data_IF_808466557527
#
_entry.id   IF_808466557527
#
_cell.length_a   1.000
_cell.length_b   1.000
_cell.length_c   1.000
_cell.angle_alpha   90.00
_cell.angle_beta   90.00
_cell.angle_gamma   90.00
#
_symmetry.space_group_name_H-M   'P 1'
#
loop_
_entity.id
_entity.type
_entity.pdbx_description
1 polymer ?
#
# COMPACT_ATOMS: atom_id res chain seq x y z
N UNK A 1 38.81 36.04 -21.86
CA UNK A 1 37.47 36.52 -20.60
C UNK A 1 36.14 35.86 -21.13
N UNK A 2 36.26 34.94 -22.32
CA UNK A 2 35.16 34.45 -22.92
C UNK A 2 34.64 33.14 -22.27
N UNK A 3 35.50 32.07 -21.59
CA UNK A 3 35.82 30.54 -21.41
C UNK A 3 34.91 30.40 -19.94
N UNK A 4 35.01 31.10 -18.98
CA UNK A 4 33.97 31.12 -17.61
C UNK A 4 32.38 31.39 -17.92
N UNK A 5 31.93 32.19 -18.49
CA UNK A 5 30.57 32.81 -18.67
C UNK A 5 30.01 31.31 -19.41
N UNK A 6 30.46 30.97 -20.23
CA UNK A 6 30.16 29.26 -20.96
C UNK A 6 29.70 27.81 -20.41
N UNK A 7 31.20 28.30 -19.48
CA UNK A 7 30.31 26.93 -17.97
C UNK A 7 29.68 27.11 -17.35
N UNK A 8 29.33 28.58 -16.41
CA UNK A 8 28.11 28.46 -15.86
C UNK A 8 27.08 28.52 -16.26
N UNK A 9 26.83 28.74 -17.80
CA UNK A 9 25.40 28.38 -18.57
C UNK A 9 25.43 27.26 -18.86
N UNK A 10 26.39 26.28 -19.14
CA UNK A 10 25.77 24.95 -19.24
C UNK A 10 26.06 24.29 -18.02
N UNK A 11 26.45 24.56 -16.43
CA UNK A 11 25.85 24.40 -15.55
C UNK A 11 24.50 24.18 -14.81
N UNK A 12 24.00 25.92 -15.11
CA UNK A 12 22.77 25.79 -15.22
C UNK A 12 21.74 25.23 -16.12
N UNK A 13 22.33 25.30 -17.07
CA UNK A 13 21.16 24.12 -17.71
C UNK A 13 21.03 23.36 -17.76
N UNK A 14 22.13 21.91 -17.14
CA UNK A 14 22.38 21.02 -16.97
C UNK A 14 21.32 20.64 -15.29
N UNK A 15 21.44 21.60 -14.38
CA UNK A 15 20.72 21.59 -12.90
C UNK A 15 19.43 21.97 -13.53
N UNK A 16 18.71 22.89 -14.04
CA UNK A 16 17.51 22.50 -14.82
C UNK A 16 17.03 21.44 -15.04
N UNK A 17 17.73 20.86 -16.08
CA UNK A 17 16.77 19.50 -16.98
C UNK A 17 17.10 18.41 -15.49
N UNK A 18 18.11 18.43 -15.25
CA UNK A 18 18.16 17.35 -13.97
C UNK A 18 16.79 17.25 -13.00
N UNK A 19 16.53 19.28 -12.68
CA UNK A 19 14.95 19.12 -12.24
C UNK A 19 13.99 19.09 -12.21
N UNK A 20 13.58 18.83 -13.99
CA UNK A 20 12.47 18.37 -14.70
C UNK A 20 12.19 16.65 -14.49
N UNK A 21 12.83 16.13 -13.96
CA UNK A 21 13.30 14.47 -14.42
C UNK A 21 12.39 13.95 -12.95
N UNK A 22 12.52 14.74 -12.12
CA UNK A 22 11.81 14.10 -11.23
C UNK A 22 10.48 14.14 -10.51
N UNK A 23 9.58 14.67 -12.02
CA UNK A 23 8.19 15.31 -11.75
C UNK A 23 7.48 13.51 -12.26
N UNK A 24 7.33 12.56 -11.53
CA UNK A 24 6.76 11.30 -11.91
C UNK A 24 5.99 11.91 -11.65
N UNK A 25 4.25 11.35 -13.15
CA UNK A 25 3.11 11.76 -13.31
C UNK A 25 2.55 10.93 -12.05
N UNK A 26 1.66 11.51 -11.16
CA UNK A 26 1.03 11.20 -10.33
C UNK A 26 -0.33 10.88 -11.28
N UNK A 27 -0.27 9.89 -11.47
CA UNK A 27 -1.86 9.63 -12.26
C UNK A 27 -2.95 10.19 -11.42
N UNK A 28 -2.90 11.33 -12.49
CA UNK A 28 -4.65 12.45 -12.08
C UNK A 28 -5.34 11.25 -12.10
N UNK A 29 -6.32 10.53 -11.12
CA UNK A 29 -7.30 9.75 -11.44
C UNK A 29 -8.27 10.90 -10.72
N UNK A 30 -9.24 11.28 -11.70
CA UNK A 30 -9.82 12.07 -11.86
C UNK A 30 -11.02 12.28 -10.64
N UNK A 31 -11.13 13.16 -9.76
CA UNK A 31 -12.30 12.73 -8.74
C UNK A 31 -13.48 12.42 -8.99
N UNK A 32 -14.02 11.53 -8.16
CA UNK A 32 -15.23 10.33 -8.71
C UNK A 32 -16.36 11.40 -8.72
N UNK A 33 -17.01 11.41 -10.22
CA UNK A 33 -17.83 12.03 -11.09
C UNK A 33 -19.11 11.85 -10.14
N UNK A 34 -19.59 12.83 -10.14
CA UNK A 34 -21.14 12.62 -9.23
C UNK A 34 -22.02 11.58 -9.83
N UNK A 35 -22.65 11.03 -9.01
CA UNK A 35 -23.48 9.44 -9.62
C UNK A 35 -22.74 8.31 -9.48
N UNK A 36 -21.41 8.45 -10.09
CA UNK A 36 -20.34 7.25 -9.55
C UNK A 36 -20.45 6.23 -9.06
N UNK A 37 -20.80 5.14 -9.08
CA UNK A 37 -20.90 3.94 -7.33
C UNK A 37 -19.63 4.32 -7.00
N UNK A 38 -19.98 4.51 -6.11
CA UNK A 38 -18.47 4.55 -5.17
C UNK A 38 -18.74 3.19 -4.04
N UNK A 39 -17.38 2.69 -3.58
CA UNK A 39 -17.33 1.59 -3.16
C UNK A 39 -16.39 1.84 -1.80
N UNK A 40 -16.39 0.79 -0.50
CA UNK A 40 -15.94 1.19 0.46
C UNK A 40 -14.25 0.59 0.43
N UNK A 41 -13.64 1.34 1.45
CA UNK A 41 -11.97 0.70 1.67
C UNK A 41 -11.93 1.50 3.12
N UNK A 42 -11.60 0.19 4.06
CA UNK A 42 -11.23 0.46 5.51
C UNK A 42 -9.83 0.58 5.28
N UNK A 43 -9.30 1.57 6.53
CA UNK A 43 -8.05 1.88 6.99
C UNK A 43 -7.72 1.26 8.03
N UNK A 44 -7.27 0.48 8.44
CA UNK A 44 -6.91 -0.59 9.73
C UNK A 44 -5.56 0.22 10.67
N UNK A 45 -5.51 0.57 11.93
CA UNK A 45 -4.53 1.35 12.53
C UNK A 45 -4.19 -0.05 13.95
N UNK A 46 -3.46 -0.86 13.46
CA UNK A 46 -2.87 -1.85 14.48
C UNK A 46 -1.71 -1.16 15.24
N UNK A 47 -1.56 0.13 15.42
CA UNK A 47 -1.10 0.71 16.54
C UNK A 47 0.41 0.75 16.08
N UNK A 48 1.40 0.20 15.34
CA UNK A 48 2.74 1.16 14.89
C UNK A 48 2.51 0.06 12.87
N UNK A 49 1.20 0.00 12.86
CA UNK A 49 1.34 -1.00 11.26
C UNK A 49 -0.22 -0.46 10.77
N UNK A 50 -0.19 -0.20 9.91
CA UNK A 50 -1.66 0.17 9.26
C UNK A 50 -1.32 -1.56 7.91
N UNK A 51 -3.32 -1.30 7.56
CA UNK A 51 -3.97 -2.73 6.79
C UNK A 51 -4.81 -1.81 5.84
N UNK A 52 -4.95 -1.97 4.66
CA UNK A 52 -6.34 -1.79 3.97
C UNK A 52 -7.58 -3.04 4.18
N UNK A 53 -8.44 -2.95 4.18
CA UNK A 53 -9.38 -3.62 4.30
C UNK A 53 -10.49 -3.25 2.89
N UNK A 54 -10.84 -4.67 2.03
CA UNK A 54 -11.80 -4.59 1.39
C UNK A 54 -13.21 -5.52 1.68
N UNK A 55 -14.29 -5.28 1.10
CA UNK A 55 -15.02 -6.48 0.85
C UNK A 55 -14.66 -7.38 -0.43
N UNK A 56 -14.88 -8.73 -0.04
CA UNK A 56 -14.53 -9.58 -1.18
C UNK A 56 -15.29 -9.51 -2.39
N UNK A 57 -16.65 -9.33 -2.11
CA UNK A 57 -17.38 -9.30 -3.93
C UNK A 57 -17.12 -8.22 -4.41
N UNK A 58 -16.65 -7.31 -3.91
CA UNK A 58 -16.22 -6.27 -4.72
C UNK A 58 -15.12 -6.15 -5.26
N UNK A 59 -14.07 -7.00 -4.85
CA UNK A 59 -12.66 -7.62 -5.62
C UNK A 59 -13.21 -8.51 -6.99
N UNK A 60 -12.68 -8.03 -8.35
CA UNK A 60 -12.82 -8.56 -9.37
C UNK A 60 -11.68 -9.54 -8.93
N UNK A 61 -11.73 -11.33 -8.88
CA UNK A 61 -11.00 -11.74 -9.39
C UNK A 61 -9.82 -12.29 -11.14
N UNK A 62 -10.34 -11.41 -11.56
CA UNK A 62 -9.58 -11.01 -13.12
C UNK A 62 -8.38 -9.86 -12.97
N UNK A 63 -8.52 -9.71 -11.73
CA UNK A 63 -7.69 -8.72 -11.42
C UNK A 63 -6.56 -8.92 -10.30
N UNK A 64 -7.53 -9.56 -9.13
CA UNK A 64 -6.42 -10.26 -8.34
C UNK A 64 -7.00 -11.49 -7.69
N UNK A 65 -6.91 -12.46 -8.48
CA UNK A 65 -7.29 -13.68 -8.19
C UNK A 65 -6.87 -14.29 -7.03
N UNK A 66 -5.91 -13.72 -6.18
CA UNK A 66 -5.54 -14.42 -5.14
C UNK A 66 -6.86 -14.22 -3.65
N UNK A 67 -7.83 -13.33 -4.18
CA UNK A 67 -9.24 -13.04 -3.65
C UNK A 67 -9.99 -14.73 -3.05
N UNK A 68 -9.83 -15.40 -3.95
CA UNK A 68 -9.81 -16.59 -3.83
C UNK A 68 -9.56 -17.74 -3.15
N UNK A 69 -8.62 -17.07 -2.62
CA UNK A 69 -7.80 -18.16 -1.72
C UNK A 69 -8.52 -18.02 -0.29
N UNK A 70 -9.41 -16.81 0.19
CA UNK A 70 -9.98 -17.11 0.99
C UNK A 70 -11.77 -16.91 0.58
N UNK A 71 -12.13 -17.93 0.06
CA UNK A 71 -13.36 -17.97 -0.54
C UNK A 71 -14.74 -17.86 0.69
N UNK A 72 -14.82 -17.95 1.93
CA UNK A 72 -15.57 -17.95 3.09
C UNK A 72 -15.74 -16.55 3.09
N UNK A 73 -14.45 -15.49 3.02
CA UNK A 73 -14.71 -14.38 3.57
C UNK A 73 -15.37 -13.60 3.09
N UNK A 74 -16.17 -12.64 3.98
CA UNK A 74 -17.14 -11.69 3.60
C UNK A 74 -16.27 -10.27 3.21
N UNK A 75 -15.13 -10.20 4.03
CA UNK A 75 -13.91 -8.87 4.25
C UNK A 75 -12.61 -9.71 3.61
N UNK A 76 -11.48 -8.61 3.29
CA UNK A 76 -10.23 -9.17 2.75
C UNK A 76 -9.83 -8.38 3.38
N UNK A 77 -8.73 -8.48 4.57
CA UNK A 77 -7.87 -7.95 4.89
C UNK A 77 -6.44 -7.74 4.04
N UNK A 78 -5.59 -7.08 3.70
CA UNK A 78 -4.53 -7.01 2.77
C UNK A 78 -3.48 -6.08 3.73
N UNK A 79 -2.58 -6.84 4.23
CA UNK A 79 -0.77 -5.78 4.81
C UNK A 79 -0.11 -6.48 3.92
N UNK A 80 1.01 -5.12 4.35
CA UNK A 80 2.31 -5.44 3.47
C UNK A 80 3.53 -5.32 4.22
N UNK A 81 4.08 -5.57 4.42
CA UNK A 81 5.70 -5.44 5.20
C UNK A 81 6.89 -6.12 5.54
N UNK A 82 8.05 -6.43 6.15
CA UNK A 82 9.28 -6.63 5.91
C UNK A 82 9.27 -8.69 5.92
N UNK A 83 9.30 -9.06 5.13
CA UNK A 83 9.11 -10.89 5.28
C UNK A 83 10.27 -11.57 7.03
N UNK A 84 10.84 -10.52 7.19
CA UNK A 84 11.93 -11.45 8.25
C UNK A 84 10.92 -10.88 9.24
N UNK A 85 10.32 -10.02 9.88
CA UNK A 85 10.19 -9.25 10.42
C UNK A 85 8.25 -9.63 11.15
N UNK A 86 7.66 -9.45 9.85
CA UNK A 86 6.44 -9.93 9.88
C UNK A 86 6.03 -11.57 9.89
N UNK A 87 7.10 -12.25 9.50
CA UNK A 87 6.89 -13.62 9.83
C UNK A 87 7.30 -14.19 10.66
N UNK A 88 7.93 -13.61 11.36
CA UNK A 88 8.23 -14.47 12.64
C UNK A 88 7.43 -14.52 14.02
N UNK A 89 7.33 -15.40 14.48
CA UNK A 89 6.28 -15.84 15.81
C UNK A 89 7.78 -16.30 16.82
N UNK A 90 7.88 -15.69 18.01
CA UNK A 90 7.30 -14.53 18.27
C UNK A 90 8.53 -13.32 17.37
N UNK A 91 8.06 -12.18 17.03
CA UNK A 91 8.86 -11.06 16.72
C UNK A 91 9.53 -9.93 17.74
N UNK A 92 10.83 -10.00 17.04
CA UNK A 92 11.14 -8.93 18.26
C UNK A 92 11.37 -7.56 18.10
N UNK A 93 11.77 -6.37 18.67
CA UNK A 93 12.14 -5.23 18.61
C UNK A 93 13.39 -5.33 18.20
N UNK A 94 14.43 -5.97 17.86
CA UNK A 94 15.56 -6.07 16.80
C UNK A 94 15.36 -6.33 15.90
N UNK A 95 13.98 -6.98 15.56
CA UNK A 95 13.85 -7.50 14.28
C UNK A 95 13.18 -6.15 13.26
N UNK A 96 12.58 -5.44 14.36
CA UNK A 96 12.01 -4.48 13.35
C UNK A 96 12.93 -3.10 13.57
N UNK A 97 14.15 -2.84 14.05
CA UNK A 97 15.06 -2.27 13.84
C UNK A 97 16.23 -2.25 13.07
N UNK A 98 16.52 -4.10 13.07
CA UNK A 98 17.11 -4.49 11.10
C UNK A 98 15.87 -4.48 10.15
N UNK A 99 15.22 -4.64 10.42
CA UNK A 99 13.71 -4.44 9.18
C UNK A 99 14.19 -2.79 8.52
N UNK A 100 14.02 -1.95 9.43
CA UNK A 100 14.10 -0.36 9.19
C UNK A 100 15.52 0.33 8.70
N UNK A 101 16.64 -0.51 9.00
CA UNK A 101 17.98 -0.37 9.00
C UNK A 101 18.40 -0.79 7.50
N UNK A 102 18.14 -2.32 7.42
CA UNK A 102 18.39 -2.50 5.91
C UNK A 102 17.56 -2.90 5.02
N UNK A 103 17.41 -2.94 3.60
CA UNK A 103 16.50 -3.48 3.02
C UNK A 103 16.63 -4.45 2.33
N UNK A 104 15.50 -5.45 2.71
CA UNK A 104 14.72 -6.38 2.88
C UNK A 104 13.56 -6.86 1.62
N UNK A 105 13.53 -8.22 2.04
CA UNK A 105 12.48 -8.86 1.05
C UNK A 105 11.16 -8.69 1.59
N UNK A 106 9.99 -8.28 1.16
CA UNK A 106 8.71 -7.82 1.44
C UNK A 106 7.70 -9.15 1.26
N UNK A 107 6.50 -9.18 2.37
CA UNK A 107 5.46 -10.14 1.91
C UNK A 107 4.10 -9.11 2.04
N UNK A 108 3.14 -9.73 1.56
CA UNK A 108 1.93 -9.84 1.77
C UNK A 108 1.82 -10.44 2.42
N UNK A 109 0.04 -10.15 3.94
CA UNK A 109 -0.21 -10.98 4.30
C UNK A 109 -2.04 -10.50 3.70
N UNK A 110 -2.77 -11.60 3.25
CA UNK A 110 -3.88 -11.54 2.86
C UNK A 110 -4.72 -12.39 4.41
N UNK A 111 -5.96 -11.73 4.75
CA UNK A 111 -6.88 -12.37 5.45
C UNK A 111 -8.04 -12.36 5.52
N UNK A 112 -9.07 -13.75 5.62
CA UNK A 112 -10.06 -13.51 5.44
C UNK A 112 -11.17 -12.95 6.32
N UNK A 113 -11.74 -12.42 6.56
CA UNK A 113 -12.89 -12.00 7.33
C UNK A 113 -13.88 -12.44 7.04
N UNK A 114 -14.89 -13.22 8.21
CA UNK A 114 -16.53 -13.84 7.98
C UNK A 114 -17.33 -12.55 8.97
N UNK A 115 -16.85 -11.99 9.89
CA UNK A 115 -17.52 -11.15 10.61
C UNK A 115 -17.38 -9.79 9.87
N UNK A 116 -17.93 -8.57 11.23
CA UNK A 116 -17.45 -7.48 11.04
C UNK A 116 -16.23 -7.02 11.16
N UNK A 117 -15.33 -6.23 10.68
CA UNK A 117 -14.09 -5.77 11.00
C UNK A 117 -13.96 -5.44 12.15
N UNK A 118 -14.54 -4.87 12.94
CA UNK A 118 -14.59 -4.13 14.56
C UNK A 118 -14.43 -5.37 15.01
N UNK A 119 -15.32 -6.61 14.87
CA UNK A 119 -15.63 -7.73 15.81
C UNK A 119 -14.14 -8.34 16.12
N UNK A 120 -13.50 -8.54 14.60
CA UNK A 120 -11.99 -9.36 14.36
C UNK A 120 -10.83 -8.16 14.98
N UNK A 121 -11.28 -6.80 15.19
CA UNK A 121 -10.21 -5.63 15.58
C UNK A 121 -10.81 -4.62 16.18
N UNK A 122 -10.97 -5.18 17.79
CA UNK A 122 -12.01 -4.69 18.46
C UNK A 122 -10.64 -3.00 19.13
N UNK A 123 -9.32 -3.36 18.99
CA UNK A 123 -8.69 -2.69 19.27
C UNK A 123 -8.16 -1.77 18.42
N UNK A 124 -8.49 -2.01 17.51
CA UNK A 124 -7.81 -1.44 16.05
C UNK A 124 -8.91 0.20 16.14
N UNK A 125 -8.20 1.00 15.52
CA UNK A 125 -8.76 2.37 14.94
C UNK A 125 -9.36 2.11 13.14
N UNK A 126 -10.55 2.35 12.38
CA UNK A 126 -11.08 1.69 11.53
C UNK A 126 -11.69 2.76 10.98
N UNK A 127 -10.92 3.67 9.97
CA UNK A 127 -11.60 4.41 9.06
C UNK A 127 -11.93 3.96 7.39
N UNK A 128 -13.10 4.12 7.75
CA UNK A 128 -13.98 3.47 6.13
C UNK A 128 -13.77 4.92 5.11
N UNK A 129 -13.52 4.95 3.59
CA UNK A 129 -13.19 5.41 3.06
C UNK A 129 -14.12 5.12 1.84
N UNK A 130 -14.12 6.04 0.97
CA UNK A 130 -15.60 6.23 -0.52
C UNK A 130 -14.26 6.43 -1.68
N UNK A 131 -14.24 5.72 -2.81
CA UNK A 131 -13.52 5.76 -3.61
C UNK A 131 -14.23 5.11 -5.05
N UNK A 132 -14.28 5.58 -6.24
CA UNK A 132 -14.80 5.11 -7.11
C UNK A 132 -14.69 3.89 -7.61
N UNK A 133 -15.65 3.09 -8.57
CA UNK A 133 -15.22 1.89 -8.87
C UNK A 133 -13.75 1.86 -10.00
N UNK A 134 -13.18 2.92 -10.42
CA UNK A 134 -12.27 3.12 -11.14
C UNK A 134 -10.94 3.26 -10.33
N UNK A 135 -11.05 3.61 -9.07
CA UNK A 135 -10.26 4.20 -8.27
C UNK A 135 -9.99 2.47 -7.04
N UNK A 136 -10.92 1.83 -6.68
CA UNK A 136 -11.01 0.83 -6.21
C UNK A 136 -10.56 -0.43 -6.96
N UNK A 137 -10.61 -0.46 -8.40
CA UNK A 137 -9.17 -1.28 -9.57
C UNK A 137 -8.25 -1.11 -9.92
N UNK A 138 -7.80 0.39 -9.33
CA UNK A 138 -6.36 0.70 -9.77
C UNK A 138 -6.15 0.21 -7.86
N UNK A 139 -6.55 0.73 -6.64
CA UNK A 139 -6.15 -0.14 -6.08
C UNK A 139 -6.12 -1.83 -6.26
N UNK A 140 -7.22 -2.73 -6.40
CA UNK A 140 -6.52 -4.33 -6.65
C UNK A 140 -6.03 -4.20 -7.45
N UNK A 141 -5.46 -3.94 -8.78
CA UNK A 141 -4.32 -3.82 -9.57
C UNK A 141 -2.67 -3.67 -8.58
N UNK A 142 -3.03 -2.44 -8.02
CA UNK A 142 -1.74 -2.17 -7.26
C UNK A 142 -1.49 -3.15 -6.21
N UNK A 143 -2.17 -4.20 -5.80
CA UNK A 143 -2.35 -5.11 -4.97
C UNK A 143 -1.63 -6.13 -5.26
N UNK A 144 -2.68 -6.47 -6.53
CA UNK A 144 -2.18 -7.71 -7.42
C UNK A 144 -0.48 -7.47 -8.52
N UNK A 145 -0.21 -6.54 -8.49
CA UNK A 145 1.28 -6.21 -9.27
C UNK A 145 2.04 -6.46 -7.70
N UNK A 146 1.99 -6.39 -6.77
CA UNK A 146 2.75 -6.35 -5.21
C UNK A 146 3.25 -7.81 -5.58
N UNK A 147 2.61 -8.75 -5.65
CA UNK A 147 3.04 -10.20 -5.72
C UNK A 147 4.10 -10.63 -6.79
N UNK A 148 4.29 -11.26 -6.38
CA UNK A 148 5.72 -12.20 -6.61
C UNK A 148 5.45 -13.30 -7.19
N UNK A 149 5.82 -13.59 -9.09
CA UNK A 149 5.08 -14.91 -9.58
C UNK A 149 6.01 -15.11 -9.83
N UNK A 150 5.93 -17.18 -9.49
CA UNK A 150 6.59 -17.75 -10.22
C UNK A 150 6.36 -17.66 -12.14
N UNK A 151 7.21 -18.78 -12.54
CA UNK A 151 7.42 -18.98 -13.76
C UNK A 151 5.97 -19.28 -14.95
N UNK A 152 5.44 -19.56 -13.84
CA UNK A 152 3.67 -19.87 -14.67
C UNK A 152 2.78 -18.89 -14.68
N UNK A 153 3.50 -18.27 -13.86
CA UNK A 153 2.41 -16.80 -13.58
C UNK A 153 1.49 -16.78 -12.02
N UNK A 154 1.84 -17.74 -11.37
CA UNK A 154 1.18 -17.77 -10.33
C UNK A 154 1.84 -17.19 -8.30
N UNK A 155 0.97 -16.59 -8.56
CA UNK A 155 1.75 -15.82 -6.72
C UNK A 155 2.74 -16.85 -6.23
N UNK A 156 3.57 -16.27 -5.42
CA UNK A 156 4.62 -17.25 -4.61
C UNK A 156 3.97 -17.03 -3.22
N UNK A 157 3.06 -18.12 -2.84
CA UNK A 157 2.75 -18.35 -1.64
C UNK A 157 3.99 -19.28 -0.57
N UNK A 158 4.05 -18.45 0.09
CA UNK A 158 5.10 -18.72 1.23
C UNK A 158 4.63 -20.06 2.95
N UNK A 159 3.47 -19.29 3.21
CA UNK A 159 3.05 -20.01 4.26
C UNK A 159 1.86 -19.57 4.92
N UNK A 160 1.22 -20.22 6.06
CA UNK A 160 -0.25 -19.56 6.72
C UNK A 160 -0.01 -18.09 7.48
N UNK A 161 -0.46 -17.50 7.43
CA UNK A 161 -0.53 -16.20 8.21
C UNK A 161 -1.34 -16.12 9.43
N UNK A 162 -1.07 -15.05 9.76
CA UNK A 162 -0.80 -15.56 11.51
C UNK A 162 -2.14 -15.80 12.20
N UNK A 163 -3.68 -15.24 11.43
CA UNK A 163 -4.75 -15.34 12.29
C UNK A 163 -5.31 -16.17 11.45
N UNK A 164 -6.70 -16.67 11.39
CA UNK A 164 -8.11 -16.64 10.59
C UNK A 164 -7.33 -17.09 9.70
N UNK A 165 -8.21 -17.65 8.66
CA UNK A 165 -7.90 -18.21 7.14
C UNK A 165 -7.40 -17.12 6.07
N UNK A 166 -5.73 -17.31 6.09
CA UNK A 166 -4.91 -16.43 6.03
C UNK A 166 -3.50 -17.20 5.38
N UNK A 167 -2.88 -15.91 4.19
CA UNK A 167 -1.87 -16.87 3.87
C UNK A 167 -0.61 -15.31 3.73
N UNK A 168 0.20 -16.10 3.58
CA UNK A 168 1.80 -14.84 3.11
C UNK A 168 1.95 -15.29 1.97
N UNK A 169 2.10 -14.16 0.94
CA UNK A 169 2.87 -13.90 0.37
C UNK A 169 4.04 -13.52 -0.11
N UNK A 170 5.01 -14.15 -1.19
CA UNK A 170 6.25 -12.84 -1.60
C UNK A 170 5.55 -12.33 -2.12
N UNK A 171 6.36 -10.80 -1.65
CA UNK A 171 6.44 -9.19 -2.28
C UNK A 171 7.32 -9.02 -3.38
N UNK A 172 7.18 -8.38 -4.08
CA UNK A 172 8.23 -7.44 -5.42
C UNK A 172 9.09 -6.43 -5.01
N UNK A 173 8.08 -5.32 -4.13
CA UNK A 173 8.67 -4.71 -3.53
C UNK A 173 10.06 -4.68 -2.19
N UNK A 174 10.89 -3.99 -1.87
CA UNK A 174 11.83 -4.51 -0.83
C UNK A 174 11.85 -3.06 -0.02
N UNK A 175 11.40 -3.80 0.96
CA UNK A 175 10.82 -3.25 2.50
C UNK A 175 12.19 -2.60 3.22
N UNK A 176 11.72 -1.28 3.60
CA UNK A 176 12.91 -0.19 3.96
C UNK A 176 12.25 0.70 5.13
N UNK A 177 13.43 1.96 5.35
CA UNK A 177 13.25 2.87 6.37
C UNK A 177 12.11 3.40 5.55
N UNK A 178 12.48 3.80 4.09
CA UNK A 178 11.38 5.17 3.10
C UNK A 178 10.75 4.22 2.41
N UNK A 179 10.24 2.72 2.74
CA UNK A 179 9.48 2.15 2.19
C UNK A 179 8.84 1.10 2.70
N UNK A 180 8.19 1.44 4.50
CA UNK A 180 7.21 0.96 5.58
C UNK A 180 6.08 0.57 5.31
N UNK A 181 5.41 -0.52 5.59
CA UNK A 181 4.01 -0.84 5.54
C UNK A 181 3.43 0.72 5.34
N UNK A 182 3.08 1.66 6.20
CA UNK A 182 2.84 2.88 6.57
C UNK A 182 2.88 3.52 4.84
N UNK A 183 4.12 3.35 4.53
CA UNK A 183 4.54 4.43 3.09
C UNK A 183 3.26 3.23 1.97
N UNK A 184 3.38 2.22 2.02
CA UNK A 184 2.60 0.96 1.09
C UNK A 184 1.65 1.17 1.10
N UNK A 185 0.65 1.37 2.73
CA UNK A 185 -1.11 1.68 2.34
C UNK A 185 -1.28 3.07 1.99
N UNK A 186 -0.26 4.24 2.16
CA UNK A 186 -0.71 5.15 1.93
C UNK A 186 -0.52 5.46 0.19
N UNK A 187 0.36 4.80 -0.69
CA UNK A 187 0.57 4.64 -2.02
C UNK A 187 -0.31 3.73 -2.45
N UNK A 188 -1.04 2.89 -1.58
CA UNK A 188 -2.39 2.31 -2.08
C UNK A 188 -3.73 2.72 -2.44
N UNK A 189 -3.65 3.44 -1.36
CA UNK A 189 -4.66 4.75 -1.22
C UNK A 189 -4.54 5.95 -2.52
N UNK A 190 -3.32 6.56 -2.45
CA UNK A 190 -3.23 7.44 -3.57
C UNK A 190 -3.12 7.03 -5.03
N UNK A 191 -3.22 5.27 -5.48
CA UNK A 191 -3.60 4.59 -6.69
C UNK A 191 -5.13 4.83 -6.45
N UNK A 192 -5.46 4.93 -5.41
CA UNK A 192 -7.48 4.71 -5.22
C UNK A 192 -7.88 6.10 -5.74
N UNK A 193 -7.32 6.88 -5.83
CA UNK A 193 -7.50 8.51 -6.13
C UNK A 193 -7.62 9.35 -4.89
N UNK A 194 -7.27 8.59 -3.71
CA UNK A 194 -7.23 9.62 -2.50
C UNK A 194 -6.54 10.75 -2.10
N UNK A 195 -6.55 11.70 -1.60
CA UNK A 195 -5.78 12.81 -1.63
C UNK A 195 -4.63 12.68 -0.33
N UNK A 196 -3.94 11.48 -0.34
CA UNK A 196 -2.87 10.88 0.64
C UNK A 196 -1.44 11.07 -0.25
N UNK A 197 -0.55 11.55 0.39
CA UNK A 197 0.71 12.03 0.54
C UNK A 197 1.98 10.92 0.87
N UNK A 198 2.36 10.14 0.31
CA UNK A 198 2.95 8.68 0.87
C UNK A 198 4.53 9.31 1.31
N UNK A 199 4.92 10.58 0.57
CA UNK A 199 6.30 11.04 1.19
C UNK A 199 6.71 11.07 2.38
N UNK A 200 7.17 10.73 3.24
CA UNK A 200 7.98 10.74 4.64
C UNK A 200 6.55 10.21 5.63
N UNK A 201 5.54 9.27 5.05
CA UNK A 201 4.66 8.83 5.93
C UNK A 201 5.65 7.24 6.02
N UNK A 202 5.97 6.89 7.16
CA UNK A 202 6.64 5.90 7.75
C UNK A 202 5.59 5.27 9.17
N UNK A 203 4.71 6.27 9.83
CA UNK A 203 4.15 5.54 10.75
C UNK A 203 2.21 5.86 10.53
N UNK A 204 1.85 4.35 11.34
CA UNK A 204 0.77 4.42 11.14
C UNK A 204 -0.26 5.87 11.60
N UNK A 205 0.65 6.75 12.87
CA UNK A 205 -0.51 7.60 13.00
C UNK A 205 -0.27 9.12 11.75
N UNK A 206 0.51 8.71 10.69
CA UNK A 206 1.01 10.01 9.80
C UNK A 206 -0.27 9.49 9.08
N UNK A 207 -0.19 7.77 8.52
CA UNK A 207 -1.82 7.61 7.79
C UNK A 207 -3.03 7.95 7.73
N UNK A 208 -3.13 7.45 9.46
CA UNK A 208 -4.48 7.64 10.15
C UNK A 208 -5.10 9.17 10.11
N UNK A 209 -4.09 10.19 10.66
CA UNK A 209 -4.02 11.63 10.14
C UNK A 209 -4.55 12.13 8.70
N UNK A 210 -4.34 11.73 7.29
CA UNK A 210 -4.52 12.00 6.21
C UNK A 210 -5.92 11.58 5.85
N UNK A 211 -5.45 9.82 6.15
CA UNK A 211 -7.30 9.90 6.17
C UNK A 211 -8.60 10.27 7.03
N UNK A 212 -8.17 10.86 8.30
CA UNK A 212 -9.20 11.78 8.95
C UNK A 212 -9.43 13.01 8.25
N UNK A 213 -8.79 13.32 7.92
CA UNK A 213 -8.62 14.80 7.22
C UNK A 213 -8.44 14.75 5.57
N UNK A 214 -8.55 14.04 5.01
CA UNK A 214 -9.03 14.18 3.50
C UNK A 214 -8.72 16.16 3.04
N UNK A 215 -7.44 16.23 2.89
CA UNK A 215 -7.22 17.68 2.12
C UNK A 215 -8.55 17.79 0.79
N UNK A 216 -8.95 18.78 0.65
CA UNK A 216 -9.59 19.10 -0.37
C UNK A 216 -8.89 18.95 -1.44
N UNK A 217 -8.49 18.11 -2.47
CA UNK A 217 -7.57 18.64 -3.69
C UNK A 217 -7.69 20.39 -4.12
N UNK A 218 -6.70 20.33 -4.46
CA UNK A 218 -6.49 21.88 -4.86
C UNK A 218 -7.41 22.46 -5.54
#
# INVERSE_FOLDING_TARGET
MGTRESSLNALLVLAIVLAAACAAPGADLPSPTPGEPELSVWVLDHGWHTAIVVRRADADRALWPEVDDVPAATFVEIAWGDREFYMATPATAWMAIKAALRAGESVLHVVGLDAPIAAHFPRSKIVELRVSRRGFDALMRFVADEHERDAGGRSIRLQRGLYGPSWFYAARSTYSLFNTCNTWVARALQTAGLPVAPSGVITAAGVMQQVRSPRAAP
#
